data_IF_161896646783
#
_entry.id   IF_161896646783
#
_cell.length_a   1.000
_cell.length_b   1.000
_cell.length_c   1.000
_cell.angle_alpha   90.00
_cell.angle_beta   90.00
_cell.angle_gamma   90.00
#
_symmetry.space_group_name_H-M   'P 1'
#
loop_
_entity.id
_entity.type
_entity.pdbx_description
1 polymer ?
#
# COMPACT_ATOMS: atom_id res chain seq x y z
N UNK A 1 9.26 37.81 16.81
CA UNK A 1 9.25 37.56 15.52
C UNK A 1 10.33 36.18 15.55
N UNK A 2 10.10 34.85 15.83
CA UNK A 2 10.97 34.05 15.31
C UNK A 2 10.42 33.57 14.09
N UNK A 3 11.26 33.34 13.15
CA UNK A 3 11.24 33.18 12.26
C UNK A 3 10.58 31.55 11.67
N UNK A 4 9.36 31.65 10.62
CA UNK A 4 8.75 31.36 10.44
C UNK A 4 9.01 30.34 8.76
N UNK A 5 10.55 30.25 8.78
CA UNK A 5 11.45 30.12 7.34
C UNK A 5 11.63 28.55 7.44
N UNK A 6 11.39 27.88 8.17
CA UNK A 6 11.65 26.42 8.11
C UNK A 6 10.05 25.90 7.43
N UNK A 7 9.09 26.60 7.38
CA UNK A 7 8.17 26.09 6.96
C UNK A 7 8.07 26.62 5.37
N UNK A 8 8.66 27.81 5.22
CA UNK A 8 8.96 28.45 3.85
C UNK A 8 9.77 27.70 2.97
N UNK A 9 10.05 26.32 3.57
CA UNK A 9 11.75 25.72 2.80
C UNK A 9 11.37 23.87 3.06
N UNK A 10 10.35 23.93 3.09
CA UNK A 10 9.79 21.96 3.29
C UNK A 10 9.81 21.58 2.13
N UNK A 11 10.73 21.30 0.88
CA UNK A 11 10.12 20.76 0.23
C UNK A 11 10.46 19.78 -0.15
N UNK A 12 9.57 18.66 -0.63
CA UNK A 12 9.56 17.30 -0.65
C UNK A 12 10.46 16.80 -1.89
N UNK A 13 11.12 15.60 -1.78
CA UNK A 13 11.84 15.19 -2.66
C UNK A 13 11.10 14.38 -3.69
N UNK A 14 11.57 14.60 -4.88
CA UNK A 14 11.14 14.81 -6.10
C UNK A 14 11.45 13.56 -6.72
N UNK A 15 10.28 12.50 -6.57
CA UNK A 15 10.67 11.04 -7.63
C UNK A 15 10.07 11.61 -9.00
N UNK A 16 10.28 11.09 -10.15
CA UNK A 16 10.52 11.04 -11.46
C UNK A 16 9.38 10.11 -12.03
N UNK A 17 8.51 9.96 -12.62
CA UNK A 17 8.25 8.57 -13.54
C UNK A 17 8.07 9.11 -15.45
N UNK A 18 8.22 7.93 -15.75
CA UNK A 18 7.90 8.21 -17.29
C UNK A 18 6.99 6.86 -17.57
N UNK A 19 5.92 7.35 -18.57
CA UNK A 19 4.85 6.14 -19.40
C UNK A 19 4.34 7.23 -20.27
N UNK A 20 3.92 5.89 -21.35
CA UNK A 20 3.16 6.68 -22.51
C UNK A 20 1.80 7.30 -21.73
N UNK A 21 1.50 8.15 -22.59
CA UNK A 21 0.24 8.65 -22.29
C UNK A 21 -0.59 7.92 -22.47
N UNK A 22 -0.93 6.91 -23.46
CA UNK A 22 -1.56 5.92 -24.21
C UNK A 22 -1.68 4.78 -22.63
N UNK A 23 -0.88 4.04 -22.48
CA UNK A 23 -0.42 3.58 -21.25
C UNK A 23 -1.31 3.88 -20.27
N UNK A 24 -0.87 4.92 -19.66
CA UNK A 24 -1.16 5.57 -18.48
C UNK A 24 -3.08 5.76 -18.33
N UNK A 25 -3.01 6.31 -19.67
CA UNK A 25 -4.81 6.47 -19.74
C UNK A 25 -5.83 4.67 -19.76
N UNK A 26 -4.77 4.18 -20.49
CA UNK A 26 -5.67 2.79 -20.10
C UNK A 26 -5.16 2.00 -19.16
N UNK A 27 -4.53 2.75 -17.83
CA UNK A 27 -4.15 1.65 -16.89
C UNK A 27 -5.30 2.38 -16.24
N UNK A 28 -5.42 3.83 -16.32
CA UNK A 28 -6.56 4.62 -15.41
C UNK A 28 -7.81 4.24 -16.00
N UNK A 29 -8.07 3.39 -16.63
CA UNK A 29 -9.02 3.69 -17.33
C UNK A 29 -9.97 1.79 -17.14
N UNK A 30 -8.78 0.86 -17.35
CA UNK A 30 -8.80 -0.25 -17.81
C UNK A 30 -8.32 -1.42 -17.05
N UNK A 31 -7.65 -1.07 -16.44
CA UNK A 31 -6.33 -1.45 -15.23
C UNK A 31 -6.40 -1.18 -13.65
N UNK A 32 -7.70 -0.66 -13.43
CA UNK A 32 -7.25 -0.67 -12.03
C UNK A 32 -7.28 -1.20 -10.96
N UNK A 33 -7.99 -2.66 -10.85
CA UNK A 33 -8.42 -3.43 -9.79
C UNK A 33 -7.77 -4.95 -9.91
N UNK A 34 -6.78 -5.29 -11.31
CA UNK A 34 -6.70 -6.55 -11.88
C UNK A 34 -5.27 -6.86 -11.84
N UNK A 35 -4.34 -5.77 -11.33
CA UNK A 35 -2.94 -6.28 -11.36
C UNK A 35 -2.21 -6.56 -12.25
N UNK A 36 -2.83 -5.92 -13.39
CA UNK A 36 -1.77 -5.51 -15.11
C UNK A 36 -0.38 -4.61 -14.81
N UNK A 37 0.43 -5.21 -14.87
CA UNK A 37 1.69 -4.43 -15.27
C UNK A 37 1.82 -3.31 -16.63
N UNK A 38 2.30 -2.01 -15.43
CA UNK A 38 2.56 -1.24 -17.02
C UNK A 38 4.23 -0.98 -17.22
N UNK A 39 4.72 -0.70 -17.89
CA UNK A 39 5.98 -0.88 -18.17
C UNK A 39 6.57 0.86 -17.76
N UNK A 40 7.23 1.49 -17.21
CA UNK A 40 7.68 2.82 -16.42
C UNK A 40 9.36 3.08 -16.35
N UNK A 41 9.63 4.15 -16.93
CA UNK A 41 11.16 4.76 -15.99
C UNK A 41 10.91 5.54 -15.20
N UNK A 42 12.20 5.41 -14.23
CA UNK A 42 12.29 6.31 -12.88
C UNK A 42 13.03 6.30 -12.87
N UNK A 43 13.50 8.02 -12.51
CA UNK A 43 14.01 9.16 -11.81
C UNK A 43 14.51 9.24 -10.58
N UNK A 44 15.17 9.35 -9.99
CA UNK A 44 15.62 9.32 -8.34
C UNK A 44 17.04 10.07 -8.22
N UNK A 45 17.43 11.12 -7.58
CA UNK A 45 18.69 12.10 -7.52
C UNK A 45 19.53 11.54 -9.11
N UNK A 46 19.31 11.84 -9.94
CA UNK A 46 19.93 11.38 -11.01
C UNK A 46 20.47 10.34 -11.69
N UNK A 47 20.03 8.91 -11.01
CA UNK A 47 20.05 7.86 -11.66
C UNK A 47 18.85 7.62 -12.47
N UNK A 48 18.54 7.18 -13.42
CA UNK A 48 17.75 6.42 -14.19
C UNK A 48 17.65 5.19 -14.56
N UNK A 49 16.37 4.48 -14.15
CA UNK A 49 16.09 3.22 -14.39
C UNK A 49 15.00 3.00 -15.04
N UNK A 50 15.08 2.13 -16.26
CA UNK A 50 14.05 1.78 -17.11
C UNK A 50 13.92 0.27 -17.31
N UNK A 51 12.85 0.07 -17.40
CA UNK A 51 11.58 -1.20 -17.54
C UNK A 51 11.75 -1.50 -16.17
N UNK A 52 11.25 -0.67 -15.33
CA UNK A 52 10.42 -1.20 -13.70
C UNK A 52 8.89 -1.29 -14.02
N UNK A 53 8.41 -2.14 -13.75
CA UNK A 53 6.56 -2.10 -13.53
C UNK A 53 6.13 -1.49 -12.63
N UNK A 54 4.58 -1.44 -12.87
CA UNK A 54 3.81 -0.94 -11.65
C UNK A 54 2.40 -0.91 -12.43
N UNK A 55 1.82 -0.88 -11.06
CA UNK A 55 0.20 -1.78 -11.12
C UNK A 55 -0.61 -0.54 -10.31
N UNK A 56 -2.10 -0.34 -10.74
CA UNK A 56 -2.61 0.23 -9.46
C UNK A 56 -3.19 -0.73 -8.35
N UNK A 57 -2.53 -0.25 -7.77
CA UNK A 57 -3.35 -1.28 -6.08
C UNK A 57 -4.04 -0.93 -5.24
N UNK A 58 -4.75 -1.64 -4.43
CA UNK A 58 -5.52 -1.23 -3.80
C UNK A 58 -6.68 -1.67 -3.75
N UNK A 59 -7.50 -2.87 -2.76
CA UNK A 59 -8.30 -3.41 -2.85
C UNK A 59 -9.69 -2.73 -3.48
N UNK A 60 -10.24 -1.85 -2.09
CA UNK A 60 -11.15 -1.21 -1.92
C UNK A 60 -11.41 0.30 -2.34
N UNK A 61 -10.18 0.52 -2.82
CA UNK A 61 -9.32 1.98 -3.07
C UNK A 61 -9.10 2.51 -4.50
N UNK A 62 -8.71 1.26 -5.68
CA UNK A 62 -8.51 1.40 -6.96
C UNK A 62 -9.06 1.96 -7.86
N UNK A 63 -10.61 2.52 -7.22
CA UNK A 63 -11.27 3.47 -7.93
C UNK A 63 -11.24 4.89 -7.49
N UNK A 64 -10.65 4.95 -6.60
CA UNK A 64 -9.84 6.23 -6.08
C UNK A 64 -9.53 7.38 -7.05
N UNK A 65 -9.94 8.72 -7.27
CA UNK A 65 -9.29 9.62 -8.28
C UNK A 65 -8.36 9.72 -7.87
N UNK A 66 -7.19 9.68 -7.62
CA UNK A 66 -5.75 9.48 -7.51
C UNK A 66 -5.14 8.27 -7.46
N UNK A 67 -4.86 7.29 -8.89
CA UNK A 67 -4.84 5.97 -7.71
C UNK A 67 -3.32 6.00 -7.02
N UNK A 68 -3.30 4.70 -6.43
CA UNK A 68 -2.07 4.34 -5.42
C UNK A 68 -1.70 3.30 -6.72
N UNK A 69 -0.30 3.48 -6.54
CA UNK A 69 0.95 2.21 -7.14
C UNK A 69 1.45 1.41 -6.45
N UNK A 70 1.97 0.61 -6.98
CA UNK A 70 2.59 -0.44 -6.48
C UNK A 70 3.94 -0.58 -7.61
N UNK A 71 5.33 -0.37 -7.18
CA UNK A 71 6.51 -0.25 -8.35
C UNK A 71 7.55 -1.11 -8.20
N UNK A 72 8.15 -2.13 -8.78
CA UNK A 72 8.90 -2.57 -8.88
C UNK A 72 10.15 -2.62 -9.93
N UNK A 73 11.23 -2.60 -9.94
CA UNK A 73 12.46 -2.08 -10.15
C UNK A 73 13.11 -3.36 -11.08
N UNK A 74 13.48 -3.55 -12.41
CA UNK A 74 14.20 -4.63 -12.73
C UNK A 74 14.92 -5.06 -11.67
N UNK A 75 15.04 -6.83 -11.90
CA UNK A 75 15.79 -7.16 -10.99
C UNK A 75 17.42 -7.00 -10.83
N UNK A 76 17.75 -6.38 -9.89
CA UNK A 76 19.14 -6.25 -9.41
C UNK A 76 19.42 -5.05 -9.18
N UNK A 77 18.27 -4.04 -9.82
CA UNK A 77 18.16 -2.87 -9.33
C UNK A 77 17.32 -2.29 -7.94
N UNK A 78 18.38 -0.93 -7.44
CA UNK A 78 17.57 -0.75 -6.27
C UNK A 78 17.71 1.05 -6.34
N UNK A 79 17.03 1.67 -5.75
CA UNK A 79 16.53 3.05 -5.20
C UNK A 79 17.08 3.58 -3.72
N UNK A 80 18.36 4.23 -3.53
CA UNK A 80 18.51 4.63 -2.49
C UNK A 80 18.05 5.77 -1.81
N UNK A 81 16.71 5.96 -1.00
CA UNK A 81 15.72 6.99 -0.83
C UNK A 81 16.32 8.36 0.04
N UNK A 82 17.40 7.06 0.65
CA UNK A 82 18.09 7.95 1.59
C UNK A 82 17.08 7.74 3.53
N UNK A 83 17.01 8.40 4.21
CA UNK A 83 16.72 8.68 5.08
C UNK A 83 15.29 9.11 5.15
N UNK A 84 13.98 7.92 5.38
CA UNK A 84 14.07 7.46 6.65
C UNK A 84 14.18 5.96 6.02
N UNK A 85 14.49 5.54 4.71
CA UNK A 85 14.78 4.02 4.48
C UNK A 85 16.43 3.85 4.74
N UNK A 86 16.29 2.99 5.42
CA UNK A 86 17.58 2.03 5.98
C UNK A 86 18.69 1.26 5.37
N UNK A 87 18.20 0.50 4.27
CA UNK A 87 18.26 0.36 2.75
C UNK A 87 17.35 0.62 1.35
N UNK A 88 18.19 0.41 0.25
CA UNK A 88 18.01 0.82 -0.85
C UNK A 88 16.50 -0.29 -1.24
N UNK A 89 15.67 0.27 -1.98
CA UNK A 89 14.39 -0.44 -2.13
C UNK A 89 14.66 -1.24 -3.64
N UNK A 90 13.82 -2.05 -4.05
CA UNK A 90 14.15 -2.44 -5.50
C UNK A 90 12.73 -2.73 -5.77
N UNK A 91 11.60 -2.30 -5.00
CA UNK A 91 9.73 -1.86 -4.98
C UNK A 91 9.48 -1.34 -3.90
N UNK A 92 8.21 -0.73 -4.19
CA UNK A 92 7.72 0.27 -3.18
C UNK A 92 6.58 0.85 -3.34
N UNK A 93 5.61 0.86 -2.40
CA UNK A 93 4.13 1.63 -2.96
C UNK A 93 4.32 3.11 -2.93
N UNK A 94 3.36 3.67 -3.94
CA UNK A 94 2.44 4.93 -3.54
C UNK A 94 1.24 5.08 -3.49
N UNK A 95 1.36 5.56 -2.08
CA UNK A 95 0.02 5.60 -1.52
C UNK A 95 -0.50 7.19 -1.75
N UNK A 96 -1.62 7.48 -2.49
CA UNK A 96 -2.34 8.62 -2.75
C UNK A 96 -2.77 9.43 -1.81
N UNK A 97 -2.51 9.69 -0.93
CA UNK A 97 -2.60 10.07 0.58
C UNK A 97 -3.16 11.23 0.14
N UNK A 98 -3.88 12.17 0.56
CA UNK A 98 -3.91 13.57 1.43
C UNK A 98 -4.04 13.61 2.49
N UNK A 99 -4.13 13.35 3.71
CA UNK A 99 -3.88 13.20 5.06
C UNK A 99 -2.32 12.30 5.55
N UNK A 100 -1.67 13.04 6.48
CA UNK A 100 -0.89 12.31 6.43
C UNK A 100 -0.91 11.27 7.71
N UNK A 101 -2.08 10.47 7.68
CA UNK A 101 -2.94 9.84 8.82
C UNK A 101 -1.98 8.44 8.66
N UNK A 102 -1.32 7.73 7.73
CA UNK A 102 -0.89 6.45 7.58
C UNK A 102 0.62 6.70 7.65
N UNK A 103 1.09 7.69 7.08
CA UNK A 103 3.12 8.49 7.94
C UNK A 103 2.98 8.30 9.37
N UNK A 104 1.62 9.11 10.24
CA UNK A 104 1.79 9.09 11.54
C UNK A 104 1.31 7.56 12.13
N UNK A 105 0.66 6.72 11.23
CA UNK A 105 0.35 5.18 12.17
C UNK A 105 1.60 4.43 11.80
N UNK A 106 2.60 4.68 10.98
CA UNK A 106 3.62 3.80 10.75
C UNK A 106 5.15 4.52 12.07
N UNK A 107 4.78 5.97 11.76
CA UNK A 107 6.12 6.48 12.75
C UNK A 107 5.63 6.31 14.17
N UNK A 108 4.33 6.11 14.66
CA UNK A 108 3.47 5.67 15.98
C UNK A 108 4.04 4.22 16.09
N UNK A 109 4.26 2.91 15.72
CA UNK A 109 4.45 1.86 15.29
C UNK A 109 5.74 1.63 15.88
N UNK A 110 6.50 2.48 15.29
CA UNK A 110 8.51 2.51 15.30
C UNK A 110 8.88 3.32 16.21
N UNK A 111 8.16 4.22 16.70
CA UNK A 111 8.19 4.65 18.25
C UNK A 111 7.78 3.84 19.28
N UNK A 112 6.56 2.69 19.01
CA UNK A 112 6.72 1.99 20.04
C UNK A 112 7.47 0.62 20.29
N UNK A 113 8.49 0.74 19.08
CA UNK A 113 9.14 -0.27 19.10
C UNK A 113 9.00 -1.57 17.99
N UNK A 114 7.81 -1.44 17.67
CA UNK A 114 7.11 -2.31 16.79
C UNK A 114 7.73 -2.19 15.23
N UNK A 115 8.37 -3.51 14.77
CA UNK A 115 8.72 -3.08 13.16
C UNK A 115 7.91 -2.94 12.65
N UNK A 116 8.04 -1.66 11.61
CA UNK A 116 7.25 -0.49 11.03
C UNK A 116 7.28 -0.28 9.75
N UNK A 117 6.98 -0.30 8.47
CA UNK A 117 6.97 0.02 7.45
C UNK A 117 7.57 1.70 7.67
N UNK A 118 9.15 1.54 6.59
CA UNK A 118 9.24 2.84 6.73
C UNK A 118 8.54 3.69 5.38
N UNK A 119 8.34 5.40 5.88
CA UNK A 119 7.73 6.40 4.66
C UNK A 119 7.92 7.72 4.72
N UNK A 120 7.77 8.36 3.74
CA UNK A 120 8.46 9.26 2.95
C UNK A 120 7.32 10.06 2.44
N UNK A 121 7.12 11.35 2.42
CA UNK A 121 6.44 11.91 1.45
C UNK A 121 7.09 12.47 0.57
N UNK A 122 6.45 12.03 -1.08
CA UNK A 122 7.79 12.82 -2.04
C UNK A 122 6.23 13.39 -2.96
N UNK A 123 7.28 14.67 -3.42
CA UNK A 123 6.55 15.09 -4.96
C UNK A 123 7.28 14.30 -6.34
N UNK A 124 5.80 13.88 -6.57
CA UNK A 124 6.00 12.86 -8.02
C UNK A 124 5.52 13.80 -9.57
N UNK A 125 6.50 13.55 -9.82
CA UNK A 125 6.46 13.78 -11.48
C UNK A 125 6.40 13.17 -12.46
N UNK A 126 5.02 13.17 -13.07
CA UNK A 126 4.38 12.28 -14.46
C UNK A 126 5.01 12.67 -15.60
N UNK A 127 6.10 12.24 -16.25
CA UNK A 127 6.39 12.62 -18.27
C UNK A 127 6.66 14.16 -18.02
N UNK A 128 7.80 14.31 -17.07
CA UNK A 128 8.37 15.71 -16.49
C UNK A 128 7.23 17.02 -15.88
N UNK A 129 6.11 16.22 -15.91
CA UNK A 129 4.64 17.89 -15.09
C UNK A 129 4.30 16.92 -13.86
N UNK A 130 4.37 18.03 -13.01
CA UNK A 130 3.82 17.67 -11.58
C UNK A 130 2.44 16.77 -11.65
N UNK A 131 2.56 15.62 -10.75
CA UNK A 131 1.43 14.74 -11.24
C UNK A 131 0.70 14.60 -9.44
N UNK A 132 1.41 14.65 -8.56
CA UNK A 132 1.14 14.69 -7.10
C UNK A 132 1.93 14.70 -5.59
N UNK A 133 1.65 14.55 -4.86
CA UNK A 133 2.45 14.08 -3.96
C UNK A 133 2.02 12.66 -3.20
N UNK A 134 2.86 12.03 -2.92
CA UNK A 134 2.52 10.52 -2.64
C UNK A 134 3.25 10.34 -1.22
N UNK A 135 2.76 8.88 -0.89
CA UNK A 135 3.48 8.53 0.44
C UNK A 135 4.17 7.38 -0.09
N UNK A 136 5.46 7.61 0.05
CA UNK A 136 6.65 6.62 -0.96
C UNK A 136 6.72 5.44 0.56
N UNK A 137 6.48 4.30 0.77
CA UNK A 137 6.31 3.27 1.95
C UNK A 137 7.38 1.72 1.52
N UNK A 138 7.95 1.42 2.36
CA UNK A 138 8.38 0.54 1.50
C UNK A 138 8.21 -1.18 1.41
N UNK A 139 7.89 -1.95 1.17
CA UNK A 139 7.23 -3.34 0.65
C UNK A 139 7.79 -4.32 1.93
N UNK A 140 7.21 -4.90 2.31
CA UNK A 140 6.99 -6.02 3.36
C UNK A 140 7.57 -7.17 2.45
N UNK A 141 8.97 -7.30 2.00
CA UNK A 141 9.59 -8.33 1.27
C UNK A 141 10.70 -8.59 2.49
N UNK A 142 11.81 -9.75 1.26
CA UNK A 142 12.68 -10.35 1.74
C UNK A 142 13.87 -9.34 2.23
N UNK A 143 14.14 -8.37 2.20
CA UNK A 143 15.17 -7.04 2.41
C UNK A 143 14.90 -6.53 3.54
N UNK A 144 13.01 -6.19 3.59
CA UNK A 144 12.46 -5.94 5.19
C UNK A 144 12.73 -6.67 6.11
N UNK A 145 12.16 -7.69 5.91
CA UNK A 145 12.62 -9.14 7.08
C UNK A 145 13.69 -9.58 7.48
N UNK A 146 14.93 -9.00 6.64
CA UNK A 146 16.34 -9.45 7.17
C UNK A 146 16.48 -8.19 7.61
N UNK A 147 16.41 -6.69 7.51
CA UNK A 147 16.60 -5.51 8.35
C UNK A 147 16.26 -6.18 9.62
N UNK A 148 14.72 -6.41 9.87
CA UNK A 148 14.10 -6.54 11.30
C UNK A 148 14.48 -7.55 11.91
N UNK A 149 15.52 -8.60 11.35
CA UNK A 149 15.49 -9.78 12.23
C UNK A 149 14.59 -11.06 12.14
N UNK A 150 13.70 -10.75 11.06
CA UNK A 150 12.89 -12.20 10.55
C UNK A 150 13.66 -12.82 9.53
N UNK A 151 14.30 -12.78 8.62
CA UNK A 151 15.26 -13.55 7.89
C UNK A 151 14.36 -14.37 7.26
N UNK A 152 13.84 -15.62 6.50
CA UNK A 152 12.92 -16.46 6.66
C UNK A 152 11.73 -17.10 7.16
N UNK A 153 11.51 -16.33 8.46
CA UNK A 153 10.58 -16.61 9.03
C UNK A 153 9.16 -16.62 8.10
N UNK A 154 8.24 -17.34 8.19
CA UNK A 154 6.68 -17.54 7.44
C UNK A 154 6.15 -16.04 7.56
N UNK A 155 5.88 -15.93 6.73
CA UNK A 155 5.11 -14.09 6.55
C UNK A 155 3.96 -14.06 5.61
N UNK A 156 2.86 -13.35 6.26
CA UNK A 156 1.38 -13.40 5.48
C UNK A 156 0.55 -11.82 5.62
N UNK A 157 -0.08 -11.68 4.60
CA UNK A 157 -1.53 -10.79 4.54
C UNK A 157 -2.46 -11.34 5.00
N UNK A 158 -3.16 -10.61 5.80
CA UNK A 158 -4.64 -10.74 6.35
C UNK A 158 -5.51 -9.70 4.95
N UNK A 159 -5.93 -10.57 4.43
CA UNK A 159 -6.90 -10.02 3.62
C UNK A 159 -8.49 -10.10 3.82
N UNK A 160 -9.39 -11.00 3.35
CA UNK A 160 -11.00 -11.00 3.51
C UNK A 160 -11.57 -10.44 5.09
N UNK A 161 -11.48 -12.29 5.65
CA UNK A 161 -12.26 -11.61 7.16
C UNK A 161 -11.44 -12.08 8.23
N UNK A 162 -10.07 -11.37 8.04
CA UNK A 162 -8.98 -11.77 9.29
C UNK A 162 -8.12 -12.88 9.87
N UNK A 163 -8.00 -13.35 10.60
CA UNK A 163 -7.17 -14.29 11.02
C UNK A 163 -8.07 -15.14 11.75
N UNK A 164 -8.99 -16.10 11.50
CA UNK A 164 -9.73 -17.02 11.90
C UNK A 164 -9.45 -18.31 11.89
N UNK A 165 -10.45 -18.89 12.96
CA UNK A 165 -10.10 -20.35 12.95
C UNK A 165 -10.98 -21.78 12.34
N UNK A 166 -9.89 -22.10 11.68
CA UNK A 166 -10.74 -23.40 10.25
C UNK A 166 -10.66 -24.71 11.18
N UNK A 167 -11.18 -25.67 9.95
CA UNK A 167 -11.30 -27.32 10.57
C UNK A 167 -10.19 -28.00 10.13
N UNK A 168 -9.31 -26.98 9.01
CA UNK A 168 -8.09 -27.78 8.96
C UNK A 168 -7.61 -26.44 7.79
N UNK A 169 -5.88 -26.99 7.47
CA UNK A 169 -5.41 -25.83 7.02
C UNK A 169 -5.96 -25.60 5.59
N UNK A 170 -6.25 -26.81 4.79
CA UNK A 170 -6.61 -26.58 3.53
C UNK A 170 -8.06 -25.77 3.68
N UNK A 171 -8.85 -25.51 4.62
CA UNK A 171 -9.93 -24.81 4.20
C UNK A 171 -9.59 -23.37 5.04
N UNK A 172 -8.58 -23.55 5.57
CA UNK A 172 -7.92 -22.06 5.62
C UNK A 172 -7.21 -21.31 4.60
N UNK A 173 -6.39 -22.38 3.68
CA UNK A 173 -5.69 -21.40 2.24
C UNK A 173 -6.67 -21.18 1.24
N UNK A 174 -8.12 -22.21 1.17
CA UNK A 174 -9.53 -21.87 0.08
C UNK A 174 -10.24 -20.70 0.71
N UNK A 175 -9.88 -20.18 1.58
CA UNK A 175 -10.68 -19.26 2.09
C UNK A 175 -10.61 -17.98 1.79
N UNK A 176 -8.94 -17.49 1.06
CA UNK A 176 -8.52 -16.11 0.94
C UNK A 176 -8.64 -15.51 2.43
N UNK A 177 -9.04 -15.77 3.35
CA UNK A 177 -8.33 -14.94 4.67
C UNK A 177 -7.31 -14.23 4.61
N UNK A 178 -6.70 -15.26 4.11
CA UNK A 178 -4.80 -15.21 4.42
C UNK A 178 -4.12 -15.55 3.58
N UNK A 179 -3.13 -14.61 3.07
CA UNK A 179 -2.37 -15.07 1.90
C UNK A 179 -0.67 -15.37 2.38
N UNK A 180 -0.35 -16.67 2.17
CA UNK A 180 1.04 -16.79 2.48
C UNK A 180 2.25 -16.25 1.90
N UNK A 181 3.17 -14.92 2.38
CA UNK A 181 4.02 -14.32 1.37
C UNK A 181 5.50 -15.18 1.60
N UNK A 182 6.05 -15.52 2.41
CA UNK A 182 7.18 -16.07 2.43
C UNK A 182 6.79 -17.60 3.42
N UNK A 183 7.56 -18.86 3.14
CA UNK A 183 7.64 -18.86 1.77
C UNK A 183 6.09 -19.08 0.86
N UNK A 184 6.00 -18.82 0.08
CA UNK A 184 4.78 -18.81 -1.11
C UNK A 184 4.92 -20.72 -1.56
N UNK A 185 4.57 -21.39 -0.49
CA UNK A 185 4.61 -22.84 -0.48
C UNK A 185 3.60 -24.04 -0.67
N UNK A 186 2.36 -22.52 -0.53
CA UNK A 186 0.94 -23.45 -0.65
C UNK A 186 0.96 -24.12 0.91
N UNK A 187 1.55 -24.32 1.81
CA UNK A 187 1.58 -24.74 3.17
C UNK A 187 0.74 -23.53 4.29
N UNK A 188 -0.21 -23.92 4.67
CA UNK A 188 -0.93 -23.21 5.92
C UNK A 188 -0.81 -23.32 7.46
N UNK A 189 -0.38 -24.53 7.40
CA UNK A 189 -0.41 -25.50 8.82
C UNK A 189 -0.12 -24.86 9.97
N UNK A 190 1.35 -24.04 9.70
CA UNK A 190 1.94 -23.26 10.49
C UNK A 190 1.09 -21.89 11.22
N UNK A 191 0.07 -21.05 10.38
CA UNK A 191 -0.54 -19.84 10.70
C UNK A 191 -2.02 -20.69 11.53
N UNK A 192 -2.77 -21.87 10.64
CA UNK A 192 -3.67 -22.41 11.28
C UNK A 192 -3.52 -22.97 12.20
N UNK A 193 -2.41 -23.63 12.64
CA UNK A 193 -1.94 -24.23 14.21
C UNK A 193 -2.22 -22.93 15.03
N UNK A 194 -1.55 -21.57 14.77
CA UNK A 194 -1.80 -20.66 15.47
C UNK A 194 -2.40 -20.27 15.79
N UNK A 195 -4.20 -20.08 15.16
CA UNK A 195 -5.51 -20.19 14.84
C UNK A 195 -5.77 -20.91 15.84
N UNK A 196 -5.94 -21.93 16.52
CA UNK A 196 -6.41 -23.60 16.75
C UNK A 196 -5.92 -22.71 18.45
N UNK A 197 -4.59 -22.16 18.92
CA UNK A 197 -3.89 -21.70 20.14
C UNK A 197 -4.88 -21.04 20.52
N UNK A 198 -4.81 -19.62 19.49
CA UNK A 198 -5.54 -18.21 19.65
C UNK A 198 -7.34 -18.19 19.68
N UNK A 199 -7.81 -19.75 19.15
CA UNK A 199 -9.31 -19.90 19.35
C UNK A 199 -9.64 -19.76 21.55
N UNK A 200 -10.51 -18.51 21.27
CA UNK A 200 -10.81 -18.50 22.74
C UNK A 200 -11.21 -19.83 23.28
N UNK A 201 -10.62 -20.46 24.33
CA UNK A 201 -11.40 -21.63 24.98
C UNK A 201 -12.75 -21.15 24.92
N UNK A 202 -13.52 -22.63 24.07
CA UNK A 202 -15.02 -22.82 24.02
C UNK A 202 -14.87 -23.00 26.08
N UNK A 203 -15.64 -21.35 26.48
CA UNK A 203 -16.51 -22.08 27.53
C UNK A 203 -17.84 -22.56 27.38
N UNK A 204 -18.05 -23.44 28.20
CA UNK A 204 -18.87 -24.27 28.13
C UNK A 204 -20.03 -23.01 27.99
N UNK A 205 -21.35 -23.20 27.24
CA UNK A 205 -21.75 -21.97 27.28
C UNK A 205 -22.83 -22.48 28.35
N UNK A 206 -22.73 -21.60 29.58
CA UNK A 206 -23.50 -21.59 30.52
C UNK A 206 -25.13 -21.87 29.92
N UNK A 207 -25.68 -22.53 28.68
CA UNK A 207 -26.92 -22.94 28.35
C UNK A 207 -26.77 -24.20 28.78
N UNK A 208 -25.65 -24.61 29.00
CA UNK A 208 -25.89 -26.16 29.65
C UNK A 208 -26.30 -25.99 31.64
N UNK A 209 -26.94 -25.40 31.34
CA UNK A 209 -27.63 -25.89 32.66
C UNK A 209 -28.89 -26.93 32.32
N UNK A 210 -28.69 -27.74 33.54
CA UNK A 210 -29.93 -28.85 32.84
C UNK A 210 -30.97 -28.88 32.62
N UNK A 211 -32.01 -28.83 32.40
CA UNK A 211 -33.32 -28.60 32.54
C UNK A 211 -33.88 -29.06 33.78
N UNK A 212 -33.76 -28.53 34.82
CA UNK A 212 -34.00 -28.59 36.34
C UNK A 212 -33.26 -28.07 37.50
N UNK A 213 -32.17 -27.14 37.60
CA UNK A 213 -31.46 -26.60 38.48
C UNK A 213 -32.11 -25.16 38.72
N UNK A 214 -32.50 -24.95 39.57
CA UNK A 214 -33.27 -23.46 40.22
C UNK A 214 -32.28 -22.57 40.00
N UNK A 215 -32.35 -21.60 39.50
CA UNK A 215 -31.45 -20.66 38.91
C UNK A 215 -31.47 -19.83 41.18
N UNK A 216 -30.43 -19.50 41.39
CA UNK A 216 -29.93 -19.18 42.58
C UNK A 216 -30.96 -17.51 42.35
N UNK A 217 -31.87 -17.24 43.24
CA UNK A 217 -32.88 -16.05 43.33
C UNK A 217 -31.46 -14.94 42.92
N UNK A 218 -31.64 -13.64 42.03
CA UNK A 218 -31.01 -12.65 42.01
C UNK A 218 -30.98 -11.87 43.24
N UNK A 219 -31.67 -12.28 44.40
CA UNK A 219 -31.86 -11.10 45.82
C UNK A 219 -30.52 -11.08 46.56
N UNK A 220 -29.82 -12.95 46.64
CA UNK A 220 -29.21 -12.92 47.36
C UNK A 220 -26.88 -12.23 46.97
N UNK A 221 -27.64 -11.64 45.89
CA UNK A 221 -26.02 -10.74 45.53
C UNK A 221 -26.42 -8.90 45.37
N UNK A 222 -27.43 -8.56 46.12
CA UNK A 222 -28.16 -7.14 46.38
C UNK A 222 -27.07 -7.06 48.03
N UNK A 223 -26.92 -8.18 48.96
CA UNK A 223 -27.02 -7.79 49.99
C UNK A 223 -25.43 -7.72 50.79
N UNK A 224 -24.75 -8.04 49.32
CA UNK A 224 -23.16 -7.75 49.61
C UNK A 224 -22.44 -6.50 49.36
N UNK A 225 -23.07 -5.65 48.68
CA UNK A 225 -23.11 -4.25 47.87
C UNK A 225 -22.79 -3.09 48.92
N UNK A 226 -22.82 -3.24 50.01
CA UNK A 226 -23.30 -2.04 51.28
C UNK A 226 -21.96 -2.65 52.39
N UNK A 227 -20.58 -2.17 51.98
CA UNK A 227 -19.37 -1.76 52.69
C UNK A 227 -19.02 -0.54 52.81
N UNK A 228 -19.39 0.50 53.68
CA UNK A 228 -18.50 1.69 53.27
C UNK A 228 -17.71 1.87 53.73
N UNK A 229 -16.56 2.54 52.60
CA UNK A 229 -15.42 2.48 52.32
C UNK A 229 -14.97 3.91 53.52
N UNK A 230 -13.86 3.13 54.37
CA UNK A 230 -13.38 4.05 55.34
C UNK A 230 -12.10 5.29 54.54
N UNK A 231 -12.26 6.52 55.01
CA UNK A 231 -11.75 7.41 54.20
C UNK A 231 -9.64 7.53 54.18
N UNK A 232 -9.35 7.55 53.16
CA UNK A 232 -7.86 8.02 53.30
C UNK A 232 -7.81 9.04 52.07
N UNK A 233 -7.15 10.45 52.91
CA UNK A 233 -5.60 11.30 52.41
C UNK A 233 -6.06 11.83 51.19
N UNK A 234 -6.83 13.08 51.17
CA UNK A 234 -6.25 14.14 50.31
C UNK A 234 -4.82 14.60 49.77
N UNK A 235 -4.99 14.44 48.31
CA UNK A 235 -3.07 15.14 47.90
C UNK A 235 -3.60 15.99 46.98
N UNK A 236 -3.60 17.62 47.33
CA UNK A 236 -3.66 18.82 46.38
C UNK A 236 -3.32 18.66 44.90
N UNK A 237 -3.39 18.60 44.02
CA UNK A 237 -2.78 18.39 42.70
C UNK A 237 -3.39 20.12 41.92
N UNK A 238 -2.47 21.40 42.28
CA UNK A 238 -3.27 22.90 41.62
C UNK A 238 -2.99 22.43 40.08
N UNK A 239 -4.34 22.77 39.27
CA UNK A 239 -4.19 22.92 38.19
C UNK A 239 -4.04 24.59 37.33
N UNK A 240 -2.96 24.67 37.47
CA UNK A 240 -2.42 25.94 36.62
C UNK A 240 -3.28 25.97 35.17
N UNK A 241 -4.28 27.37 35.04
CA UNK A 241 -4.72 27.61 33.88
C UNK A 241 -4.23 28.68 33.50
N UNK A 242 -3.37 27.83 32.12
CA UNK A 242 -3.04 28.99 30.69
C UNK A 242 -4.27 29.95 30.54
N UNK A 243 -3.90 31.32 30.32
CA UNK A 243 -4.39 32.01 29.73
C UNK A 243 -4.54 32.18 28.43
N UNK A 244 -5.19 32.08 27.44
CA UNK A 244 -5.29 32.56 26.33
C UNK A 244 -4.94 34.14 26.02
N UNK A 245 -3.99 34.66 25.05
CA UNK A 245 -4.37 35.93 24.80
C UNK A 245 -5.70 36.43 23.75
N UNK A 246 -6.25 37.44 24.00
CA UNK A 246 -7.26 38.15 22.89
C UNK A 246 -6.18 38.45 21.32
N UNK A 247 -6.97 38.10 20.25
CA UNK A 247 -7.30 38.16 18.59
C UNK A 247 -8.38 38.96 18.60
N UNK A 248 -8.38 40.60 18.45
CA UNK A 248 -9.15 41.05 17.62
C UNK A 248 -9.54 40.58 15.98
N UNK A 249 -10.62 40.89 15.61
CA UNK A 249 -10.39 40.88 14.05
C UNK A 249 -9.91 42.06 13.38
N UNK A 250 -8.83 41.72 12.31
CA UNK A 250 -8.62 42.84 11.41
C UNK A 250 -9.27 42.82 10.31
N UNK A 251 -9.95 44.39 9.49
CA UNK A 251 -10.70 44.46 8.79
C UNK A 251 -10.19 43.97 6.81
N UNK A 252 -11.56 43.88 6.21
CA UNK A 252 -11.13 43.51 4.71
C UNK A 252 -10.63 44.39 3.96
N UNK A 253 -9.74 44.42 2.61
CA UNK A 253 -9.83 45.14 1.58
C UNK A 253 -10.08 44.38 0.59
N UNK A 254 -10.34 45.20 -0.65
CA UNK A 254 -11.07 44.43 -1.62
C UNK A 254 -10.72 43.49 -2.84
N UNK A 255 -10.97 42.94 -3.96
CA UNK A 255 -10.63 42.37 -4.91
C UNK A 255 -10.73 42.91 -6.03
N UNK A 256 -9.67 43.08 -6.65
CA UNK A 256 -9.12 43.95 -7.51
C UNK A 256 -9.26 43.57 -9.07
N UNK A 257 -10.06 43.73 -10.03
CA UNK A 257 -9.81 43.24 -11.42
C UNK A 257 -9.22 42.95 -12.04
N UNK A 258 -8.80 41.81 -12.63
CA UNK A 258 -7.93 41.27 -14.10
C UNK A 258 -8.41 40.55 -14.83
N UNK A 259 -8.84 41.13 -16.04
CA UNK A 259 -9.17 40.83 -17.65
C UNK A 259 -9.31 39.43 -17.91
N UNK A 260 -10.13 39.28 -19.03
CA UNK A 260 -10.09 38.60 -19.98
C UNK A 260 -8.83 38.55 -21.02
N UNK A 261 -8.71 37.25 -20.95
CA UNK A 261 -7.99 36.82 -22.11
C UNK A 261 -8.51 35.67 -23.27
N UNK A 262 -8.98 36.39 -24.52
CA UNK A 262 -9.88 36.01 -25.24
C UNK A 262 -8.30 34.51 -25.86
N UNK A 263 -8.46 33.57 -25.96
CA UNK A 263 -8.15 32.52 -27.27
C UNK A 263 -9.45 32.30 -28.34
N UNK A 264 -8.28 32.96 -29.30
CA UNK A 264 -8.66 31.99 -30.42
C UNK A 264 -9.15 31.13 -31.28
N UNK A 265 -9.76 30.57 -31.60
CA UNK A 265 -10.70 29.04 -31.62
C UNK A 265 -10.17 29.19 -33.24
N UNK A 266 -9.07 28.36 -34.08
CA UNK A 266 -8.94 28.08 -35.41
C UNK A 266 -9.26 26.55 -35.35
N UNK A 267 -10.70 26.74 -36.29
CA UNK A 267 -11.34 25.70 -36.81
C UNK A 267 -10.59 25.38 -38.08
N UNK A 268 -10.61 24.02 -38.08
CA UNK A 268 -10.34 23.09 -39.28
C UNK A 268 -9.99 21.55 -39.58
N UNK A 269 -11.27 20.96 -40.18
CA UNK A 269 -11.46 19.75 -40.53
C UNK A 269 -11.64 19.58 -42.02
N UNK A 270 -12.08 18.68 -43.13
CA UNK A 270 -10.94 17.50 -42.24
C UNK A 270 -10.93 16.80 -43.99
N UNK A 271 -10.28 15.75 -44.36
CA UNK A 271 -10.11 15.07 -45.20
C UNK A 271 -9.93 13.65 -45.20
N UNK A 272 -11.23 12.91 -45.49
CA UNK A 272 -11.50 10.92 -46.03
C UNK A 272 -10.53 10.06 -46.24
N UNK A 273 -10.54 9.07 -45.58
CA UNK A 273 -11.34 8.20 -45.93
C UNK A 273 -10.34 7.04 -46.17
N UNK A 274 -10.76 5.75 -46.62
CA UNK A 274 -11.57 4.75 -45.86
C UNK A 274 -10.75 3.02 -45.84
N UNK A 275 -10.40 2.10 -44.77
CA UNK A 275 -10.24 0.61 -44.66
C UNK A 275 -11.81 -0.08 -44.20
N UNK A 276 -12.45 -0.36 -44.92
CA UNK A 276 -13.67 -1.40 -43.94
C UNK A 276 -12.77 -2.89 -44.04
N UNK A 277 -13.39 -3.32 -43.21
CA UNK A 277 -13.30 -4.92 -43.25
C UNK A 277 -15.06 -5.52 -42.98
N UNK A 278 -15.27 -6.08 -43.58
CA UNK A 278 -16.83 -6.36 -43.28
C UNK A 278 -16.07 -7.90 -42.25
N UNK A 279 -17.67 -7.92 -41.69
CA UNK A 279 -17.69 -9.02 -40.54
C UNK A 279 -18.69 -9.88 -41.10
N UNK A 280 -18.71 -11.55 -41.65
CA UNK A 280 -19.63 -12.23 -41.36
C UNK A 280 -19.86 -13.02 -39.89
N UNK A 281 -20.78 -13.62 -39.47
CA UNK A 281 -20.90 -14.18 -37.90
C UNK A 281 -20.84 -15.76 -38.36
N UNK A 282 -19.86 -16.83 -37.63
CA UNK A 282 -19.83 -17.59 -37.35
C UNK A 282 -19.21 -18.24 -36.45
N UNK A 283 -20.26 -19.29 -35.47
CA UNK A 283 -20.54 -19.96 -34.77
C UNK A 283 -19.19 -20.50 -34.04
N UNK A 284 -18.75 -21.07 -32.67
CA UNK A 284 -18.08 -21.66 -32.24
C UNK A 284 -17.20 -21.82 -31.24
N UNK A 285 -17.48 -21.98 -29.73
CA UNK A 285 -17.01 -22.38 -28.63
C UNK A 285 -15.98 -23.62 -28.99
N UNK A 286 -14.76 -23.68 -28.32
CA UNK A 286 -14.75 -24.37 -27.04
C UNK A 286 -13.13 -24.18 -26.81
N UNK A 287 -12.92 -24.00 -24.98
CA UNK A 287 -11.81 -24.15 -24.26
C UNK A 287 -10.76 -24.98 -25.12
N UNK A 288 -9.38 -23.99 -24.39
CA UNK A 288 -8.39 -24.95 -24.04
C UNK A 288 -7.20 -24.13 -23.85
N UNK A 289 -6.60 -24.45 -22.29
CA UNK A 289 -5.58 -24.77 -21.56
C UNK A 289 -4.34 -24.26 -22.85
N UNK A 290 -3.32 -23.11 -22.72
CA UNK A 290 -2.31 -22.84 -23.49
C UNK A 290 -0.82 -24.09 -22.35
N UNK A 291 -0.40 -25.09 -22.43
CA UNK A 291 0.71 -24.75 -21.88
C UNK A 291 1.84 -25.67 -22.55
N UNK A 292 2.83 -24.78 -22.68
CA UNK A 292 4.31 -24.40 -23.57
C UNK A 292 4.77 -25.60 -23.01
N UNK A 293 4.73 -26.96 -23.66
CA UNK A 293 6.71 -27.70 -23.57
C UNK A 293 7.11 -27.22 -24.95
N UNK A 294 8.23 -26.86 -24.66
CA UNK A 294 9.44 -26.70 -25.88
C UNK A 294 10.42 -28.27 -25.63
N UNK A 295 10.22 -29.12 -26.60
CA UNK A 295 10.88 -29.96 -27.22
C UNK A 295 12.20 -29.41 -27.14
N UNK A 296 13.67 -30.03 -27.34
CA UNK A 296 14.64 -29.47 -27.65
C UNK A 296 15.44 -31.22 -27.77
N UNK A 297 15.34 -31.02 -29.28
CA UNK A 297 16.19 -32.61 -29.49
C UNK A 297 17.93 -31.78 -29.60
N UNK A 298 18.44 -33.26 -29.13
CA UNK A 298 19.68 -33.35 -29.05
C UNK A 298 20.89 -32.36 -30.20
N UNK A 299 21.80 -31.92 -29.90
CA UNK A 299 23.31 -31.93 -31.10
C UNK A 299 23.48 -30.17 -30.07
N UNK A 300 24.84 -30.68 -29.62
CA UNK A 300 26.14 -30.26 -30.15
C UNK A 300 26.04 -28.76 -29.06
N UNK A 301 27.09 -28.88 -27.87
CA UNK A 301 28.10 -27.68 -27.50
C UNK A 301 28.98 -27.24 -28.22
N UNK A 302 29.36 -26.16 -28.87
CA UNK A 302 30.52 -25.72 -29.56
C UNK A 302 30.89 -24.17 -28.15
N UNK A 303 31.93 -23.80 -27.86
CA UNK A 303 32.21 -22.70 -27.07
C UNK A 303 32.32 -21.37 -27.73
N UNK A 304 31.50 -20.33 -27.97
CA UNK A 304 32.20 -19.04 -28.44
C UNK A 304 32.73 -18.58 -27.71
N UNK A 305 33.88 -17.65 -28.48
CA UNK A 305 35.26 -16.82 -27.42
C UNK A 305 34.09 -15.74 -26.96
N UNK A 306 35.47 -15.30 -25.78
CA UNK A 306 35.44 -13.90 -24.91
C UNK A 306 35.49 -13.05 -25.82
N UNK A 307 34.90 -11.85 -25.47
CA UNK A 307 34.83 -10.62 -26.65
C UNK A 307 34.26 -9.22 -25.42
N UNK A 308 35.61 -8.67 -25.36
CA UNK A 308 35.93 -7.38 -24.31
C UNK A 308 34.68 -6.34 -24.61
N UNK A 309 34.85 -5.60 -23.44
CA UNK A 309 34.25 -4.12 -23.29
C UNK A 309 35.01 -3.34 -24.29
N UNK A 310 34.11 -1.94 -24.69
CA UNK A 310 34.52 -0.56 -24.19
C UNK A 310 32.80 0.21 -24.39
N UNK A 311 32.85 0.77 -23.03
CA UNK A 311 31.93 1.77 -22.85
C UNK A 311 31.59 2.88 -24.14
N UNK A 312 30.13 3.35 -23.54
CA UNK A 312 29.65 4.34 -23.76
C UNK A 312 28.93 5.16 -23.11
N UNK A 313 28.67 6.37 -22.57
CA UNK A 313 28.05 6.84 -21.70
C UNK A 313 27.14 7.90 -22.47
N UNK A 314 25.84 8.22 -22.25
CA UNK A 314 24.92 8.94 -22.76
C UNK A 314 24.49 9.60 -20.96
#
# INVERSE_FOLDING_TARGET
MHADSEWASAQYPVLQWFMEESVYQDMITNHRCDDVDANATFVWNGTVLDGGLMHIKGHSTCFAPKAKWDVELPAGYTFDFGAPFSYPLKGWDMQNENSPRQRVGWETLDQAGIPAAKYQAMRVQRNGSFHGNFGIIENFDGTWRNAHGFGNSPFYKVEARGLRTYASPALLAASGDVVKKNPDDGDYTDIWELTQKLAPSRRPRQDQMAPGEPRPSRDRERLRAHRPAEAVGHRHLQLVRHQEPDHRPLADHPLGHGRHLRRHRHEERPDDHPCSWRTTPGSGNPSSRCRTTRRCTSGGCAPLPTASTPATVW
#
